data_IF_267510373799
#
_entry.id   IF_267510373799
#
_cell.length_a   1.000
_cell.length_b   1.000
_cell.length_c   1.000
_cell.angle_alpha   90.00
_cell.angle_beta   90.00
_cell.angle_gamma   90.00
#
_symmetry.space_group_name_H-M   'P 1'
#
loop_
_entity.id
_entity.type
_entity.pdbx_description
1 polymer ?
#
# COMPACT_ATOMS: atom_id res chain seq x y z
N UNK A 1 13.84 -12.57 -6.77
CA UNK A 1 13.56 -11.20 -7.11
C UNK A 1 11.90 -11.00 -6.50
N UNK A 2 11.39 -10.22 -5.58
CA UNK A 2 10.26 -10.11 -5.32
C UNK A 2 9.65 -8.94 -6.39
N UNK A 3 9.10 -9.30 -7.29
CA UNK A 3 8.52 -8.43 -8.25
C UNK A 3 7.04 -8.35 -7.61
N UNK A 4 7.28 -6.65 -7.28
CA UNK A 4 6.38 -5.78 -7.12
C UNK A 4 5.79 -5.36 -8.46
N UNK A 5 4.46 -5.65 -8.71
CA UNK A 5 3.59 -5.00 -9.88
C UNK A 5 3.89 -3.58 -9.98
N UNK A 6 3.39 -3.30 -11.06
CA UNK A 6 3.42 -1.37 -10.91
C UNK A 6 2.45 -0.60 -10.37
N UNK A 7 1.00 -1.31 -9.90
CA UNK A 7 -0.10 -1.12 -9.08
C UNK A 7 0.50 -1.27 -7.78
N UNK A 8 0.75 -2.16 -7.30
CA UNK A 8 2.09 -2.40 -5.76
C UNK A 8 2.62 -1.46 -5.09
N UNK A 9 3.49 -0.83 -6.62
CA UNK A 9 4.86 0.11 -6.48
C UNK A 9 3.68 1.55 -5.89
N UNK A 10 2.79 1.82 -6.88
CA UNK A 10 1.70 2.92 -6.73
C UNK A 10 1.30 3.13 -5.25
N UNK A 11 0.45 1.88 -4.78
CA UNK A 11 -0.16 2.12 -3.92
C UNK A 11 0.80 1.96 -2.54
N UNK A 12 2.23 1.77 -2.67
CA UNK A 12 2.82 2.10 -1.66
C UNK A 12 3.67 3.47 -2.08
N UNK A 13 3.93 4.05 -2.93
CA UNK A 13 3.93 5.08 -3.23
C UNK A 13 3.26 6.37 -1.93
N UNK A 14 1.62 5.86 -2.59
CA UNK A 14 0.65 6.29 -2.00
C UNK A 14 0.82 6.56 -0.46
N UNK A 15 0.93 5.34 0.25
CA UNK A 15 1.51 4.64 1.43
C UNK A 15 2.11 5.77 2.62
N UNK A 16 3.38 5.95 1.18
CA UNK A 16 4.56 6.87 1.18
C UNK A 16 4.08 8.41 1.64
N UNK A 17 3.50 8.96 0.34
CA UNK A 17 2.76 10.00 0.13
C UNK A 17 2.08 10.78 1.46
N UNK A 18 1.30 10.04 1.76
CA UNK A 18 0.00 9.89 2.72
C UNK A 18 0.76 9.96 3.89
N UNK A 19 1.77 9.68 4.45
CA UNK A 19 3.22 9.85 5.79
C UNK A 19 1.98 9.21 7.09
N UNK A 20 0.68 8.31 6.53
CA UNK A 20 0.45 7.90 7.34
C UNK A 20 -0.77 6.90 7.16
N UNK A 21 -1.51 6.50 8.51
CA UNK A 21 -2.23 5.08 8.06
C UNK A 21 -3.30 5.39 7.55
N UNK A 22 -3.66 5.02 6.64
CA UNK A 22 -4.17 5.13 5.07
C UNK A 22 -5.52 4.33 4.54
N UNK A 23 -6.81 4.51 4.66
CA UNK A 23 -7.85 3.78 4.43
C UNK A 23 -7.82 3.58 2.86
N UNK A 24 -8.49 2.53 2.39
CA UNK A 24 -8.42 2.10 0.81
C UNK A 24 -8.79 3.24 -0.19
N UNK A 25 -9.54 3.54 0.35
CA UNK A 25 -9.84 4.88 -0.16
C UNK A 25 -9.21 5.75 -1.08
N UNK A 26 -8.71 6.13 0.24
CA UNK A 26 -7.30 7.10 0.45
C UNK A 26 -6.34 6.95 -0.57
N UNK A 27 -5.94 5.43 -0.07
CA UNK A 27 -5.29 5.09 -1.32
C UNK A 27 -5.37 5.06 -2.73
N UNK A 28 -6.50 4.31 -2.98
CA UNK A 28 -7.12 4.25 -4.50
C UNK A 28 -7.16 5.78 -5.00
N UNK A 29 -7.31 6.74 -4.16
CA UNK A 29 -7.24 8.42 -4.65
C UNK A 29 -6.18 8.55 -5.02
N UNK A 30 -5.04 8.39 -3.90
CA UNK A 30 -3.66 9.15 -4.02
C UNK A 30 -3.06 7.99 -4.94
N UNK A 31 -3.01 6.72 -5.23
CA UNK A 31 -2.65 5.88 -6.53
C UNK A 31 -3.16 5.57 -7.50
N UNK A 32 -4.34 6.61 -7.34
CA UNK A 32 -4.85 7.02 -8.78
C UNK A 32 -5.33 5.40 -9.36
N UNK A 33 -5.61 4.32 -8.34
CA UNK A 33 -6.12 2.85 -8.89
C UNK A 33 -7.47 2.76 -8.25
N UNK A 34 -8.01 1.65 -9.13
CA UNK A 34 -9.39 1.12 -8.67
C UNK A 34 -9.26 0.77 -7.62
N UNK A 35 -10.66 0.79 -6.69
CA UNK A 35 -10.76 0.75 -5.38
C UNK A 35 -10.51 -0.79 -5.54
N UNK A 36 -10.61 -1.86 -6.38
CA UNK A 36 -10.68 -3.64 -6.42
C UNK A 36 -9.09 -4.00 -6.20
N UNK A 37 -8.59 -3.03 -7.26
CA UNK A 37 -7.17 -3.58 -7.57
C UNK A 37 -5.91 -2.81 -6.22
N UNK A 38 -6.89 -2.00 -5.89
CA UNK A 38 -6.13 -1.68 -4.59
C UNK A 38 -6.00 -2.41 -2.88
N UNK A 39 -7.74 -3.21 -3.45
CA UNK A 39 -8.08 -3.96 -1.97
C UNK A 39 -6.81 -4.94 -2.42
N UNK A 40 -6.84 -5.92 -3.73
CA UNK A 40 -6.16 -6.82 -3.68
C UNK A 40 -4.61 -6.70 -3.25
N UNK A 41 -4.01 -5.62 -4.02
CA UNK A 41 -3.19 -5.52 -3.40
C UNK A 41 -2.30 -4.93 -1.85
N UNK A 42 -3.42 -4.34 -1.10
CA UNK A 42 -3.18 -3.67 -0.06
C UNK A 42 -3.23 -5.54 0.44
N UNK A 43 -3.85 -6.30 0.08
CA UNK A 43 -4.12 -7.57 0.77
C UNK A 43 -2.52 -8.66 0.72
N UNK A 44 -2.59 -8.79 -0.79
CA UNK A 44 -0.86 -9.07 -1.21
C UNK A 44 -0.18 -8.32 -0.21
N UNK A 45 0.58 -7.30 -0.16
CA UNK A 45 1.03 -6.53 0.57
C UNK A 45 1.38 -6.65 2.18
N UNK A 46 0.06 -6.23 2.26
CA UNK A 46 -0.07 -7.08 3.93
C UNK A 46 0.76 -8.27 4.01
N UNK A 47 0.01 -9.50 3.44
CA UNK A 47 0.80 -10.83 3.16
C UNK A 47 2.21 -10.87 3.26
N UNK A 48 3.04 -10.17 2.70
CA UNK A 48 4.29 -10.31 2.27
C UNK A 48 4.92 -8.99 3.33
N UNK A 49 4.11 -8.17 4.27
CA UNK A 49 4.61 -7.83 5.93
C UNK A 49 5.12 -6.11 5.07
N UNK A 50 4.71 -5.75 4.03
CA UNK A 50 5.21 -4.59 3.37
C UNK A 50 3.83 -3.39 4.25
N UNK A 51 2.86 -3.99 4.59
CA UNK A 51 1.89 -2.64 5.37
C UNK A 51 1.57 -3.60 6.14
N UNK A 52 1.43 -2.61 7.35
CA UNK A 52 0.90 -2.82 8.75
C UNK A 52 -0.72 -2.22 9.20
N UNK A 53 -1.68 -3.14 9.65
CA UNK A 53 -2.69 -2.49 10.29
C UNK A 53 -2.78 -1.46 11.37
N UNK A 54 -2.36 -0.71 12.00
CA UNK A 54 -2.18 0.19 13.32
C UNK A 54 -3.55 0.25 13.86
N UNK A 55 -4.33 0.56 12.54
CA UNK A 55 -6.18 0.89 13.40
C UNK A 55 -7.00 0.32 12.19
N UNK A 56 -7.91 -0.14 12.86
CA UNK A 56 -9.57 -0.35 11.77
C UNK A 56 -9.36 -0.03 10.75
N UNK A 57 -9.57 -0.42 9.57
CA UNK A 57 -9.29 -0.06 8.39
C UNK A 57 -8.41 1.01 7.99
N UNK A 58 -7.16 0.74 8.84
CA UNK A 58 -5.99 2.10 8.18
C UNK A 58 -4.95 1.17 8.20
N UNK A 59 -4.25 1.34 6.71
CA UNK A 59 -3.14 1.06 6.09
C UNK A 59 -1.52 1.79 6.21
N UNK A 60 -1.09 1.42 7.25
CA UNK A 60 0.53 1.65 7.15
C UNK A 60 1.77 1.45 6.19
N UNK A 61 2.30 1.93 5.84
CA UNK A 61 3.50 1.05 4.62
C UNK A 61 4.43 1.05 5.67
N UNK A 62 5.20 -0.32 5.79
CA UNK A 62 6.19 -0.71 7.21
C UNK A 62 8.00 -0.72 6.14
N UNK A 63 8.53 -0.24 7.60
CA UNK A 63 10.00 -0.48 6.70
C UNK A 63 10.57 -1.02 5.42
N UNK A 64 9.67 -2.10 5.93
CA UNK A 64 9.90 -2.97 4.17
C UNK A 64 9.57 -2.41 3.30
N UNK A 65 8.04 -2.33 3.10
CA UNK A 65 7.16 -1.49 1.77
C UNK A 65 8.35 -0.61 1.45
N UNK A 66 8.91 0.32 2.59
CA UNK A 66 9.43 1.65 2.08
C UNK A 66 10.74 1.00 0.75
N UNK A 67 11.26 0.27 1.32
CA UNK A 67 12.41 0.00 0.77
C UNK A 67 11.92 -1.16 -0.53
N UNK A 68 10.94 -1.47 -1.37
CA UNK A 68 10.57 -1.59 -2.13
C UNK A 68 10.70 -0.46 -3.52
N UNK A 69 10.04 0.85 -3.10
CA UNK A 69 10.00 1.67 -3.65
C UNK A 69 11.45 1.98 -3.86
N UNK A 70 12.48 2.13 -3.32
CA UNK A 70 13.55 2.74 -3.60
C UNK A 70 14.45 1.90 -4.76
#
# INVERSE_FOLDING_TARGET
MAKIDADSKKVLSALVEIAAPASNKQISEAAGLDSKIVTKQIKSLKDQGFVNSPARCKYAITDEGKGQIK
#
